data_IF_803313405609
#
_entry.id   IF_803313405609
#
_cell.length_a   1.000
_cell.length_b   1.000
_cell.length_c   1.000
_cell.angle_alpha   90.00
_cell.angle_beta   90.00
_cell.angle_gamma   90.00
#
_symmetry.space_group_name_H-M   'P 1'
#
loop_
_entity.id
_entity.type
_entity.pdbx_description
1 polymer ?
#
# COMPACT_ATOMS: atom_id res chain seq x y z
N UNK A 1 20.92 12.99 -26.27
CA UNK A 1 19.92 12.33 -25.68
C UNK A 1 20.63 11.53 -24.89
N UNK A 2 20.42 11.61 -23.35
CA UNK A 2 20.28 11.29 -21.91
C UNK A 2 19.21 10.58 -21.54
N UNK A 3 19.71 9.40 -22.29
CA UNK A 3 18.41 8.23 -20.92
C UNK A 3 18.43 8.26 -19.96
N UNK A 4 17.76 8.89 -19.11
CA UNK A 4 17.49 9.64 -17.71
C UNK A 4 16.74 8.13 -17.32
N UNK A 5 17.72 8.05 -16.47
CA UNK A 5 16.55 6.19 -15.57
C UNK A 5 15.33 6.77 -14.99
N UNK A 6 14.16 6.27 -15.54
CA UNK A 6 13.00 5.93 -14.97
C UNK A 6 13.29 5.44 -13.88
N UNK A 7 12.51 6.19 -12.52
CA UNK A 7 12.43 6.00 -11.51
C UNK A 7 10.84 6.57 -10.93
N UNK A 8 10.56 5.73 -10.06
CA UNK A 8 9.03 5.78 -9.14
C UNK A 8 9.24 7.52 -8.40
N UNK A 9 10.41 8.01 -8.13
CA UNK A 9 10.96 9.32 -7.66
C UNK A 9 11.35 10.24 -8.48
N UNK A 10 11.63 9.96 -10.32
CA UNK A 10 12.00 10.29 -10.45
C UNK A 10 11.29 10.38 -12.30
N UNK A 11 9.57 10.78 -11.78
CA UNK A 11 8.81 10.36 -13.36
C UNK A 11 9.53 11.34 -14.29
N UNK A 12 9.05 10.61 -15.83
CA UNK A 12 9.13 11.85 -16.69
C UNK A 12 8.02 13.06 -16.79
N UNK A 13 8.47 14.07 -16.71
CA UNK A 13 8.14 15.33 -16.41
C UNK A 13 7.42 16.24 -17.83
N UNK A 14 7.97 15.62 -18.95
CA UNK A 14 8.15 16.44 -20.33
C UNK A 14 7.60 14.71 -21.29
N UNK A 15 7.17 15.26 -22.10
CA UNK A 15 6.31 14.27 -23.21
C UNK A 15 4.83 13.59 -23.27
N UNK A 16 4.28 14.36 -22.04
CA UNK A 16 2.58 14.17 -22.23
C UNK A 16 2.39 14.51 -22.98
N UNK A 17 0.76 14.82 -23.44
CA UNK A 17 -0.24 15.21 -24.07
C UNK A 17 -0.14 16.88 -22.92
N UNK A 18 -0.80 17.88 -23.57
CA UNK A 18 -1.37 19.25 -22.48
C UNK A 18 -2.10 18.52 -21.69
N UNK A 19 -1.96 19.01 -20.12
CA UNK A 19 -2.84 18.94 -19.28
C UNK A 19 -4.49 19.40 -19.47
N UNK A 20 -5.24 18.83 -19.77
CA UNK A 20 -6.83 19.52 -20.08
C UNK A 20 -7.44 19.64 -18.77
N UNK A 21 -7.49 18.93 -17.82
CA UNK A 21 -7.79 18.90 -16.60
C UNK A 21 -6.58 19.50 -15.39
N UNK A 22 -7.30 20.02 -14.08
CA UNK A 22 -6.71 20.56 -13.26
C UNK A 22 -6.95 19.45 -11.90
N UNK A 23 -8.02 18.85 -12.35
CA UNK A 23 -8.58 17.53 -11.14
C UNK A 23 -7.18 16.26 -10.94
N UNK A 24 -6.76 16.22 -10.15
CA UNK A 24 -5.99 14.87 -9.97
C UNK A 24 -6.97 13.51 -9.51
N UNK A 25 -7.10 12.43 -10.62
CA UNK A 25 -7.63 11.02 -9.60
C UNK A 25 -6.75 10.08 -9.33
N UNK A 26 -7.78 9.97 -8.00
CA UNK A 26 -6.74 8.30 -7.64
C UNK A 26 -8.05 7.54 -7.49
N UNK A 27 -7.27 6.31 -8.60
CA UNK A 27 -8.14 5.48 -8.04
C UNK A 27 -8.28 4.89 -6.61
N UNK A 28 -9.55 4.53 -6.00
CA UNK A 28 -9.85 4.35 -4.34
C UNK A 28 -10.85 3.51 -4.44
N UNK A 29 -10.45 2.13 -3.97
CA UNK A 29 -11.48 1.12 -4.44
C UNK A 29 -12.51 1.17 -3.15
N UNK A 30 -13.70 1.05 -3.19
CA UNK A 30 -14.84 0.97 -1.92
C UNK A 30 -14.99 0.30 -1.24
N UNK A 31 -14.15 -0.91 -1.42
CA UNK A 31 -13.73 -2.09 -0.84
C UNK A 31 -12.98 -1.41 0.60
N UNK A 32 -11.81 -0.88 0.38
CA UNK A 32 -11.10 0.01 1.08
C UNK A 32 -12.24 0.88 1.91
N UNK A 33 -12.45 2.21 1.18
CA UNK A 33 -13.37 2.94 1.63
C UNK A 33 -14.52 2.97 2.62
N UNK A 34 -14.77 2.30 2.39
CA UNK A 34 -16.59 1.94 2.72
C UNK A 34 -16.74 1.74 4.05
N UNK A 35 -17.62 2.24 4.18
CA UNK A 35 -17.44 2.40 6.47
C UNK A 35 -16.36 3.33 6.74
N UNK A 36 -15.52 4.11 5.97
CA UNK A 36 -14.27 4.61 6.61
C UNK A 36 -14.50 5.98 6.07
N UNK A 37 -13.81 6.97 6.70
CA UNK A 37 -13.13 8.44 6.73
C UNK A 37 -12.57 8.24 5.69
N UNK A 38 -11.92 8.61 4.27
CA UNK A 38 -10.81 9.79 3.51
C UNK A 38 -10.27 10.48 4.22
N UNK A 39 -8.79 10.63 4.47
CA UNK A 39 -8.37 11.83 5.09
C UNK A 39 -7.54 12.09 4.07
N UNK A 40 -7.26 13.37 3.64
CA UNK A 40 -6.34 13.93 2.48
C UNK A 40 -5.44 14.69 3.51
N UNK A 41 -4.17 14.68 3.58
CA UNK A 41 -3.15 15.54 4.11
C UNK A 41 -2.51 16.59 3.18
N UNK A 42 -1.84 17.44 3.66
CA UNK A 42 -1.19 17.92 3.03
C UNK A 42 -1.14 18.91 1.69
N UNK A 43 -2.71 19.04 1.66
CA UNK A 43 -3.14 20.17 0.96
C UNK A 43 -2.80 21.72 1.18
N UNK A 44 -2.79 22.58 0.00
CA UNK A 44 -2.36 23.71 0.20
C UNK A 44 -3.64 24.38 1.13
N UNK A 45 -3.68 25.33 1.83
CA UNK A 45 -5.04 26.29 1.79
C UNK A 45 -5.77 26.21 0.56
N UNK A 46 -7.29 26.06 0.63
CA UNK A 46 -7.98 26.44 -0.36
C UNK A 46 -8.39 24.91 -1.57
N UNK A 47 -7.14 24.42 -1.42
CA UNK A 47 -7.50 23.21 -2.57
C UNK A 47 -8.40 22.54 -1.61
N UNK A 48 -8.94 21.62 -2.25
CA UNK A 48 -10.33 20.58 -2.09
C UNK A 48 -9.87 19.20 -2.47
N UNK A 49 -10.53 18.69 -1.61
CA UNK A 49 -11.08 16.91 -2.29
C UNK A 49 -12.29 16.14 -2.04
N UNK A 50 -12.49 15.35 -2.67
CA UNK A 50 -13.74 14.51 -2.71
C UNK A 50 -13.43 13.27 -2.51
N UNK A 51 -14.09 11.90 -1.98
CA UNK A 51 -14.29 10.82 -2.42
C UNK A 51 -15.54 10.35 -3.04
N UNK A 52 -15.54 9.84 -4.08
CA UNK A 52 -16.64 9.49 -4.70
C UNK A 52 -17.17 7.74 -5.15
N UNK A 53 -17.81 7.62 -4.43
CA UNK A 53 -17.68 5.74 -4.26
C UNK A 53 -18.21 5.14 -5.10
N UNK A 54 -19.49 5.68 -5.56
CA UNK A 54 -19.86 5.03 -6.80
C UNK A 54 -18.92 5.03 -8.01
N UNK A 55 -17.55 5.81 -8.14
CA UNK A 55 -16.70 6.10 -9.11
C UNK A 55 -15.70 4.97 -8.75
N UNK A 56 -15.11 4.52 -7.01
CA UNK A 56 -14.34 4.51 -6.49
C UNK A 56 -13.00 5.31 -6.96
N UNK A 57 -13.01 6.40 -7.01
CA UNK A 57 -12.46 7.71 -6.88
C UNK A 57 -11.83 8.74 -6.58
N UNK A 58 -10.75 8.71 -6.17
CA UNK A 58 -10.47 10.31 -5.04
C UNK A 58 -10.23 11.09 -5.90
N UNK A 59 -11.08 12.76 -6.02
CA UNK A 59 -10.52 14.10 -6.52
C UNK A 59 -9.87 14.68 -5.86
N UNK A 60 -8.83 15.17 -6.24
CA UNK A 60 -8.36 16.33 -5.36
C UNK A 60 -7.91 17.29 -6.47
N UNK A 61 -8.47 18.48 -6.42
CA UNK A 61 -7.95 19.84 -6.71
C UNK A 61 -7.47 20.73 -6.22
N UNK A 62 -5.64 21.05 -6.81
CA UNK A 62 -5.02 22.43 -6.36
C UNK A 62 -5.60 23.22 -6.51
N UNK A 63 -4.96 24.49 -5.30
CA UNK A 63 -5.26 25.74 -6.20
C UNK A 63 -4.05 26.23 -6.48
N UNK A 64 -3.13 26.23 -6.61
CA UNK A 64 -1.86 26.08 -7.40
C UNK A 64 -1.37 25.52 -8.34
N UNK A 65 -1.91 25.99 -9.71
CA UNK A 65 -1.35 25.56 -10.48
C UNK A 65 -0.31 25.03 -11.55
N UNK A 66 0.75 26.04 -10.54
CA UNK A 66 2.39 26.74 -11.36
C UNK A 66 2.66 25.42 -11.69
N UNK A 67 3.55 25.65 -12.71
CA UNK A 67 4.48 24.03 -13.45
C UNK A 67 5.14 23.59 -13.08
N UNK A 68 5.98 24.59 -11.96
CA UNK A 68 7.35 24.09 -10.96
C UNK A 68 6.83 23.64 -9.70
N UNK A 69 5.12 23.98 -8.82
CA UNK A 69 5.05 23.72 -7.83
C UNK A 69 5.37 21.53 -7.68
N UNK A 70 5.31 21.39 -6.75
CA UNK A 70 5.49 19.92 -6.18
C UNK A 70 4.51 19.86 -5.25
N UNK A 71 3.39 19.65 -5.67
CA UNK A 71 2.06 18.87 -4.32
C UNK A 71 2.66 17.40 -3.65
N UNK A 72 2.90 17.46 -2.76
CA UNK A 72 3.16 16.44 -1.51
C UNK A 72 1.60 15.87 -0.91
N UNK A 73 0.62 14.89 -0.80
CA UNK A 73 -0.26 14.71 -0.42
C UNK A 73 0.13 12.99 -0.16
N UNK A 74 -0.44 12.86 1.86
CA UNK A 74 -0.84 11.83 2.20
C UNK A 74 -2.62 11.56 2.82
N UNK A 75 -2.47 9.93 1.93
CA UNK A 75 -3.91 9.90 1.57
C UNK A 75 -4.02 8.71 2.94
N UNK A 76 -5.06 8.59 3.83
CA UNK A 76 -5.19 7.99 5.01
C UNK A 76 -6.63 7.21 5.15
N UNK A 77 -6.62 6.65 5.77
CA UNK A 77 -8.26 6.59 5.93
C UNK A 77 -8.35 5.75 7.65
N UNK A 78 -10.10 6.54 7.93
CA UNK A 78 -10.25 5.85 9.45
C UNK A 78 -11.47 5.58 9.73
N UNK A 79 -11.40 4.38 10.54
CA UNK A 79 -10.48 3.77 11.04
C UNK A 79 -9.77 3.05 9.90
N UNK A 80 -8.49 2.85 10.15
CA UNK A 80 -7.04 2.51 9.28
C UNK A 80 -7.49 1.32 8.99
N UNK A 81 -6.79 0.16 7.89
CA UNK A 81 -6.81 -0.54 7.39
C UNK A 81 -6.29 -1.81 8.28
N UNK A 82 -7.17 -2.46 8.77
CA UNK A 82 -6.36 -3.88 9.38
C UNK A 82 -5.49 -4.58 8.63
N UNK A 83 -4.28 -5.07 8.96
CA UNK A 83 -3.24 -5.63 8.46
C UNK A 83 -3.84 -6.86 7.27
N UNK A 84 -3.88 -6.97 6.71
CA UNK A 84 -4.69 -8.15 5.02
C UNK A 84 -4.00 -9.56 6.09
N UNK A 85 -3.11 -9.81 6.72
CA UNK A 85 -2.32 -10.65 6.84
C UNK A 85 -1.80 -10.78 8.00
N UNK A 86 -1.18 -11.54 8.94
CA UNK A 86 -0.40 -11.89 10.25
C UNK A 86 1.02 -12.24 8.63
N UNK A 87 2.38 -12.05 9.24
CA UNK A 87 3.10 -12.53 8.55
C UNK A 87 3.36 -13.59 9.93
N UNK A 88 3.27 -14.53 9.73
CA UNK A 88 3.30 -15.94 10.54
C UNK A 88 5.20 -15.81 10.26
N UNK A 89 5.89 -16.43 11.72
CA UNK A 89 7.24 -16.71 11.42
C UNK A 89 7.12 -18.22 11.59
N UNK A 90 8.24 -18.61 10.80
CA UNK A 90 8.69 -19.71 10.08
C UNK A 90 8.45 -21.13 11.73
N UNK A 91 8.73 -20.42 12.83
CA UNK A 91 8.49 -21.55 14.10
C UNK A 91 7.09 -21.72 14.48
N UNK A 92 6.01 -20.58 13.84
CA UNK A 92 4.85 -20.47 14.48
C UNK A 92 4.13 -21.51 13.29
N UNK A 93 4.66 -21.51 12.50
CA UNK A 93 4.08 -22.71 10.87
C UNK A 93 4.83 -23.93 11.27
N UNK A 94 5.56 -24.04 11.50
CA UNK A 94 6.30 -25.56 10.95
C UNK A 94 6.98 -25.47 12.23
N UNK A 95 6.84 -25.60 13.41
CA UNK A 95 7.24 -25.21 14.58
C UNK A 95 6.90 -26.92 15.37
N UNK A 96 5.49 -26.57 15.30
CA UNK A 96 4.78 -28.32 15.82
C UNK A 96 5.45 -29.65 15.15
N UNK A 97 5.59 -29.27 13.61
CA UNK A 97 5.93 -30.35 12.70
C UNK A 97 7.20 -30.95 12.78
N UNK A 98 8.37 -29.71 13.00
CA UNK A 98 9.46 -30.30 13.27
C UNK A 98 9.54 -30.91 14.82
N UNK A 99 9.40 -30.37 15.49
CA UNK A 99 8.91 -31.08 16.69
C UNK A 99 8.42 -32.30 16.82
N UNK A 100 7.64 -32.80 16.60
CA UNK A 100 6.81 -33.99 15.96
C UNK A 100 7.81 -34.82 15.28
N UNK A 101 8.49 -34.50 14.14
CA UNK A 101 9.71 -35.50 13.28
C UNK A 101 10.51 -35.63 14.46
N UNK A 102 11.12 -34.90 15.15
CA UNK A 102 12.42 -35.02 16.32
C UNK A 102 12.13 -36.12 17.48
N UNK A 103 10.64 -35.73 17.86
CA UNK A 103 10.22 -36.70 18.65
C UNK A 103 9.99 -38.22 18.41
N UNK A 104 9.44 -38.34 16.67
CA UNK A 104 9.47 -39.63 16.36
C UNK A 104 10.67 -40.33 16.33
N UNK A 105 11.92 -39.40 15.45
CA UNK A 105 13.52 -39.90 15.42
C UNK A 105 13.59 -40.25 16.42
N UNK A 106 13.88 -39.76 18.00
CA UNK A 106 14.31 -39.99 19.04
C UNK A 106 13.48 -41.13 19.66
N UNK A 107 12.13 -41.61 19.43
CA UNK A 107 11.71 -42.95 19.82
C UNK A 107 12.39 -44.10 19.22
N UNK A 108 12.48 -44.32 17.45
CA UNK A 108 12.70 -44.88 16.92
C UNK A 108 14.35 -45.55 17.34
N UNK A 109 15.10 -44.23 17.44
CA UNK A 109 16.84 -44.62 18.00
C UNK A 109 16.57 -44.90 19.53
N UNK A 110 15.82 -44.69 20.62
CA UNK A 110 15.77 -45.27 21.57
C UNK A 110 14.94 -46.81 21.57
N UNK A 111 14.59 -46.98 20.26
CA UNK A 111 13.85 -48.80 20.53
C UNK A 111 15.17 -49.47 20.23
N UNK A 112 15.80 -48.87 19.12
CA UNK A 112 17.04 -49.45 18.41
C UNK A 112 18.43 -49.83 19.63
N UNK A 113 18.38 -48.47 20.32
CA UNK A 113 19.84 -48.61 21.33
C UNK A 113 19.63 -49.01 22.39
N UNK A 114 18.53 -48.96 23.56
CA UNK A 114 17.94 -49.16 25.03
C UNK A 114 16.86 -50.31 24.89
N UNK A 115 16.56 -51.22 24.12
CA UNK A 115 15.82 -51.83 23.97
C UNK A 115 16.33 -53.14 22.64
#
# INVERSE_FOLDING_TARGET
YLKGEKSVFKPPRTGHPALMSLETEIFLPSQLAHGRTVIVKGLDPGAKHRYDESRQTLFIVCQDASLDKVHSIVVSLDPPLAPAFAVNDFWGDFGGTITSILVAIAAILAYFFLL
#
